data_IF_746645786675
#
_entry.id   IF_746645786675
#
_cell.length_a   1.000
_cell.length_b   1.000
_cell.length_c   1.000
_cell.angle_alpha   90.00
_cell.angle_beta   90.00
_cell.angle_gamma   90.00
#
_symmetry.space_group_name_H-M   'P 1'
#
loop_
_entity.id
_entity.type
_entity.pdbx_description
1 polymer ?
#
# COMPACT_ATOMS: atom_id res chain seq x y z
N UNK A 1 3.31 6.38 -9.08
CA UNK A 1 2.61 7.60 -9.22
C UNK A 1 2.74 8.35 -7.62
N UNK A 2 2.25 9.81 -8.20
CA UNK A 2 2.58 10.50 -7.05
C UNK A 2 1.48 10.85 -6.59
N UNK A 3 0.94 10.66 -5.35
CA UNK A 3 -1.06 10.95 -4.53
C UNK A 3 -0.51 12.03 -3.65
N UNK A 4 -1.36 12.94 -3.72
CA UNK A 4 -1.37 13.79 -2.66
C UNK A 4 -2.64 13.03 -1.44
N UNK A 5 -2.21 13.17 -0.45
CA UNK A 5 -3.04 12.35 0.74
C UNK A 5 -3.94 13.35 1.15
N UNK A 6 -5.16 12.98 1.29
CA UNK A 6 -6.35 13.56 2.34
C UNK A 6 -6.49 13.20 3.66
N UNK A 7 -6.05 11.97 3.83
CA UNK A 7 -7.05 11.48 4.80
C UNK A 7 -6.01 9.94 4.84
N UNK A 8 -5.39 9.98 6.66
CA UNK A 8 -4.58 8.51 6.58
C UNK A 8 -5.09 7.97 8.46
N UNK A 9 -5.15 6.92 8.31
CA UNK A 9 -5.67 6.00 9.62
C UNK A 9 -4.24 5.99 10.27
N UNK A 10 -4.72 5.58 11.27
CA UNK A 10 -3.35 5.38 12.37
C UNK A 10 -3.61 3.64 12.37
N UNK A 11 -3.32 2.61 12.25
CA UNK A 11 -3.45 1.63 12.53
C UNK A 11 -2.37 0.99 13.31
N UNK A 12 -2.77 -0.27 13.99
CA UNK A 12 -2.09 -0.98 14.96
C UNK A 12 -0.40 -1.31 14.46
N UNK A 13 -0.29 -1.69 13.29
CA UNK A 13 0.97 -1.90 12.49
C UNK A 13 1.97 -0.82 12.74
N UNK A 14 1.02 0.56 12.73
CA UNK A 14 2.41 1.61 12.74
C UNK A 14 3.24 2.18 14.08
N UNK A 15 2.40 2.11 15.17
CA UNK A 15 3.39 1.65 16.53
C UNK A 15 4.58 0.66 16.49
N UNK A 16 4.09 -0.21 15.96
CA UNK A 16 4.60 -1.81 16.11
C UNK A 16 6.36 -1.58 15.51
N UNK A 17 6.38 -0.99 14.47
CA UNK A 17 7.25 -0.05 14.06
C UNK A 17 8.06 0.76 15.45
N UNK A 18 7.40 1.43 16.07
CA UNK A 18 7.99 2.68 16.76
C UNK A 18 8.44 1.70 18.44
N UNK A 19 7.77 0.65 18.54
CA UNK A 19 8.25 0.10 19.77
C UNK A 19 8.87 -1.22 19.43
N UNK A 20 9.50 -1.34 18.16
CA UNK A 20 10.10 -2.43 17.83
C UNK A 20 9.96 -4.25 18.02
N UNK A 21 8.25 -4.10 18.01
CA UNK A 21 7.76 -5.00 17.94
C UNK A 21 7.31 -5.80 16.97
N UNK A 22 7.98 -5.10 15.89
CA UNK A 22 7.83 -5.25 14.16
C UNK A 22 8.32 -5.26 13.78
N UNK A 23 10.28 -5.05 13.97
CA UNK A 23 11.12 -4.58 13.56
C UNK A 23 11.47 -4.45 12.33
N UNK A 24 11.94 -2.76 11.58
CA UNK A 24 12.14 -2.96 9.93
C UNK A 24 13.35 -1.70 9.75
N UNK A 25 13.76 -1.81 9.07
CA UNK A 25 14.92 -0.74 8.37
C UNK A 25 14.26 0.74 9.03
N UNK A 26 15.70 1.51 9.53
CA UNK A 26 15.28 2.60 10.11
C UNK A 26 16.42 4.10 9.63
N UNK A 27 16.36 5.33 9.29
CA UNK A 27 14.88 6.12 9.56
C UNK A 27 13.98 5.44 8.27
N UNK A 28 12.78 5.44 8.32
CA UNK A 28 11.28 5.23 8.03
C UNK A 28 10.36 6.04 8.22
N UNK A 29 9.29 6.54 7.12
CA UNK A 29 8.67 7.20 6.95
C UNK A 29 7.22 6.06 7.07
N UNK A 30 6.15 6.76 8.07
CA UNK A 30 5.09 5.48 8.58
C UNK A 30 3.81 5.97 7.83
N UNK A 31 2.99 5.03 8.00
CA UNK A 31 1.35 5.17 7.17
C UNK A 31 0.91 4.70 6.21
N UNK A 32 0.25 3.39 6.10
CA UNK A 32 -0.25 2.48 5.17
C UNK A 32 -1.62 2.77 5.09
N UNK A 33 -2.67 3.33 5.67
CA UNK A 33 -4.11 3.28 5.37
C UNK A 33 -4.24 4.86 5.38
N UNK A 34 -4.57 5.00 3.94
CA UNK A 34 -4.75 6.26 3.42
C UNK A 34 -5.47 6.31 2.42
N UNK A 35 -6.12 7.69 2.21
CA UNK A 35 -7.01 8.04 0.55
C UNK A 35 -6.04 9.56 -0.06
N UNK A 36 -6.20 9.67 -1.01
CA UNK A 36 -5.79 10.59 -2.09
C UNK A 36 -5.96 10.98 -2.98
N UNK A 37 -5.76 12.25 -3.87
CA UNK A 37 -5.68 12.48 -4.99
C UNK A 37 -4.48 12.14 -6.28
N UNK A 38 -4.75 10.85 -7.21
CA UNK A 38 -4.12 11.02 -8.16
C UNK A 38 -3.09 12.55 -8.61
N UNK A 39 -1.84 13.18 -8.07
CA UNK A 39 -1.81 14.51 -8.69
C UNK A 39 -0.25 13.91 -10.15
N UNK A 40 0.36 12.85 -9.78
CA UNK A 40 1.26 12.27 -11.56
C UNK A 40 1.05 10.93 -11.51
N UNK A 41 0.89 10.91 -12.93
CA UNK A 41 1.00 9.41 -13.15
C UNK A 41 2.82 8.88 -13.94
N UNK A 42 3.09 8.05 -13.62
CA UNK A 42 4.57 7.32 -13.88
C UNK A 42 4.29 6.78 -15.74
N UNK A 43 5.31 6.65 -15.87
CA UNK A 43 5.51 5.77 -17.45
C UNK A 43 4.70 4.73 -17.32
N UNK A 44 3.86 4.14 -18.19
CA UNK A 44 3.41 2.90 -18.18
C UNK A 44 1.93 2.46 -17.59
N UNK A 45 1.73 3.26 -16.92
CA UNK A 45 0.43 2.97 -16.79
C UNK A 45 -0.63 4.05 -17.33
N UNK A 46 -1.53 3.06 -17.55
CA UNK A 46 -2.76 3.97 -18.75
C UNK A 46 -4.11 3.55 -18.21
N UNK A 47 -4.42 3.35 -17.15
CA UNK A 47 -5.23 2.59 -16.44
C UNK A 47 -6.07 3.72 -15.16
N UNK A 48 -5.02 4.32 -14.81
CA UNK A 48 -5.09 6.03 -13.82
C UNK A 48 -5.08 7.21 -14.41
N UNK A 49 -5.57 7.85 -13.94
CA UNK A 49 -5.35 9.40 -14.93
C UNK A 49 -5.76 10.11 -13.63
N UNK A 50 -4.58 11.63 -13.48
CA UNK A 50 -4.28 12.27 -12.97
C UNK A 50 -5.75 13.33 -12.43
N UNK A 51 -5.95 13.27 -11.04
CA UNK A 51 -7.30 13.23 -10.50
C UNK A 51 -8.08 12.66 -9.75
N UNK A 52 -7.66 11.33 -9.80
CA UNK A 52 -8.35 10.44 -9.85
C UNK A 52 -8.43 10.21 -7.85
N UNK A 53 -9.52 9.59 -7.42
CA UNK A 53 -9.33 9.52 -6.07
C UNK A 53 -8.63 8.25 -5.63
N UNK A 54 -8.00 7.83 -4.93
CA UNK A 54 -7.14 6.63 -4.81
C UNK A 54 -7.22 6.04 -3.05
N UNK A 55 -7.52 4.94 -3.19
CA UNK A 55 -7.14 3.78 -2.12
C UNK A 55 -6.24 3.73 -1.67
N UNK A 56 -4.90 3.68 -0.64
CA UNK A 56 -3.46 3.52 -0.91
C UNK A 56 -3.34 2.36 0.00
N UNK A 57 -2.97 0.66 -0.70
CA UNK A 57 -3.20 -0.54 0.04
C UNK A 57 -1.55 -1.31 -0.09
N UNK A 58 -1.45 -2.06 1.00
CA UNK A 58 -0.03 -2.37 1.31
C UNK A 58 0.16 -3.64 0.75
N UNK A 59 -1.26 -4.03 0.07
CA UNK A 59 -0.72 -5.90 -0.79
C UNK A 59 -1.13 -5.77 -2.16
N UNK A 60 0.02 -4.92 -2.52
CA UNK A 60 0.34 -4.59 -4.45
C UNK A 60 0.40 -6.39 -4.73
N UNK A 61 0.97 -6.71 -5.91
CA UNK A 61 1.39 -7.99 -6.58
C UNK A 61 2.43 -7.89 -7.32
N UNK A 62 3.72 -8.46 -7.61
CA UNK A 62 3.98 -8.43 -8.21
C UNK A 62 3.89 -8.78 -9.86
N UNK A 63 2.97 -10.00 -9.53
CA UNK A 63 2.82 -10.83 -10.69
C UNK A 63 3.42 -11.72 -11.65
N UNK A 64 4.41 -11.96 -10.78
CA UNK A 64 5.77 -12.94 -11.40
C UNK A 64 6.14 -13.64 -10.65
N UNK A 65 6.04 -13.99 -9.48
CA UNK A 65 6.30 -14.57 -8.22
C UNK A 65 5.52 -16.39 -8.31
N UNK A 66 5.67 -17.44 -7.87
CA UNK A 66 4.90 -18.41 -7.51
C UNK A 66 3.59 -18.43 -6.81
N UNK A 67 3.33 -17.34 -5.86
CA UNK A 67 2.44 -17.04 -5.44
C UNK A 67 1.31 -16.32 -6.43
N UNK A 68 1.71 -15.18 -7.10
CA UNK A 68 1.20 -14.74 -7.69
C UNK A 68 0.62 -15.65 -9.03
N UNK A 69 1.60 -16.68 -9.75
CA UNK A 69 1.42 -17.35 -10.93
C UNK A 69 0.29 -18.73 -10.39
N UNK A 70 0.24 -18.96 -8.89
CA UNK A 70 -0.83 -19.77 -8.33
C UNK A 70 -2.15 -19.86 -7.59
N UNK A 71 -2.82 -18.15 -8.07
CA UNK A 71 -3.85 -17.86 -8.33
C UNK A 71 -3.55 -17.35 -6.61
N UNK A 72 -2.77 -17.15 -5.93
CA UNK A 72 -2.39 -15.86 -4.57
C UNK A 72 -1.97 -15.11 -4.33
N UNK A 73 -2.09 -14.13 -4.91
CA UNK A 73 -1.48 -12.77 -5.46
C UNK A 73 -1.10 -11.95 -3.71
N UNK A 74 -2.24 -12.44 -2.97
CA UNK A 74 -2.45 -11.21 -1.57
C UNK A 74 -0.83 -12.07 -0.60
N UNK A 75 -0.37 -13.10 -1.37
CA UNK A 75 0.84 -13.89 -0.46
C UNK A 75 1.69 -13.57 -1.25
N UNK A 76 2.42 -12.70 -2.13
CA UNK A 76 3.00 -12.03 -3.20
C UNK A 76 4.62 -12.15 -2.38
N UNK A 77 5.48 -12.97 -2.56
CA UNK A 77 6.95 -12.75 -2.43
C UNK A 77 7.52 -11.89 -2.14
N UNK A 78 7.33 -10.96 -3.73
CA UNK A 78 7.82 -10.05 -3.93
C UNK A 78 7.59 -8.96 -3.29
N UNK A 79 6.32 -8.41 -2.82
CA UNK A 79 5.78 -7.64 -1.73
C UNK A 79 6.71 -7.83 -0.51
N UNK A 80 6.66 -8.98 0.41
CA UNK A 80 7.34 -9.78 1.46
C UNK A 80 8.73 -9.28 1.94
N UNK A 81 9.38 -9.12 0.61
CA UNK A 81 10.86 -9.16 0.05
C UNK A 81 10.87 -7.24 0.41
N UNK A 82 10.39 -6.94 -0.80
CA UNK A 82 10.26 -5.11 -0.47
C UNK A 82 9.76 -4.63 0.85
N UNK A 83 8.51 -5.00 0.83
CA UNK A 83 8.32 -4.22 2.56
C UNK A 83 9.40 -4.66 3.82
N UNK A 84 10.21 -5.89 3.74
CA UNK A 84 11.19 -6.05 4.49
C UNK A 84 12.31 -5.42 4.31
N UNK A 85 12.85 -4.69 3.38
CA UNK A 85 13.71 -3.89 3.00
C UNK A 85 13.28 -2.59 3.28
N UNK A 86 12.13 -2.22 3.60
CA UNK A 86 10.92 -0.63 3.77
C UNK A 86 11.55 0.18 2.04
N UNK A 87 11.21 -0.58 1.07
CA UNK A 87 11.67 0.47 -0.40
C UNK A 87 9.76 -0.34 -0.90
N UNK A 88 9.76 0.36 -2.15
CA UNK A 88 8.62 0.28 -2.66
C UNK A 88 8.65 -0.87 -3.73
N UNK A 89 7.72 -1.61 -4.57
CA UNK A 89 7.80 -2.65 -5.30
C UNK A 89 8.56 -2.77 -6.26
N UNK A 90 8.85 -1.52 -6.45
CA UNK A 90 9.49 -1.30 -8.24
C UNK A 90 10.77 -0.46 -7.62
N UNK A 91 11.22 -0.77 -6.22
CA UNK A 91 12.27 -0.73 -5.90
C UNK A 91 12.94 0.71 -5.67
N UNK A 92 13.63 0.78 -4.83
CA UNK A 92 14.30 2.18 -4.28
C UNK A 92 13.63 3.11 -3.11
N UNK A 93 14.14 4.35 -2.42
CA UNK A 93 13.18 5.41 -2.00
C UNK A 93 12.98 6.38 -2.67
N UNK A 94 11.85 7.04 -2.21
CA UNK A 94 11.64 8.06 -2.95
C UNK A 94 11.43 9.29 -1.98
N UNK A 95 11.77 9.18 -0.94
CA UNK A 95 11.64 10.03 0.61
C UNK A 95 13.01 10.61 1.03
N UNK A 96 13.20 11.86 1.04
CA UNK A 96 14.84 11.51 1.23
C UNK A 96 15.32 12.59 2.66
N UNK A 97 16.11 12.93 3.74
CA UNK A 97 15.57 14.61 4.37
C UNK A 97 17.98 14.32 4.68
N UNK A 98 17.69 15.72 4.29
CA UNK A 98 19.22 15.76 4.38
C UNK A 98 19.84 15.22 3.81
N UNK A 99 19.68 14.42 2.52
CA UNK A 99 20.44 13.80 1.70
C UNK A 99 20.82 12.28 2.40
N UNK A 100 19.85 11.82 3.09
CA UNK A 100 19.48 10.17 3.74
C UNK A 100 18.25 9.84 3.12
N UNK A 101 18.27 8.91 2.97
CA UNK A 101 16.98 7.86 1.98
C UNK A 101 16.51 7.91 3.36
N UNK A 102 15.37 7.80 3.17
CA UNK A 102 14.18 7.54 4.13
C UNK A 102 13.63 6.31 4.01
N UNK A 103 13.63 5.54 4.33
CA UNK A 103 12.91 3.79 4.17
C UNK A 103 10.77 4.35 4.04
N UNK A 104 10.21 3.62 3.38
CA UNK A 104 9.01 3.19 2.90
C UNK A 104 8.34 1.92 4.11
N UNK A 105 7.14 2.96 4.84
CA UNK A 105 6.71 1.81 5.33
C UNK A 105 5.37 0.97 4.48
N UNK A 106 5.64 -0.52 4.57
CA UNK A 106 4.95 -1.21 3.05
C UNK A 106 4.74 -0.51 1.81
N UNK A 107 5.43 0.56 1.40
CA UNK A 107 5.69 0.62 -0.06
C UNK A 107 4.63 1.87 0.25
N UNK A 108 4.08 2.60 1.21
CA UNK A 108 3.12 3.89 1.10
C UNK A 108 3.56 4.48 1.90
N UNK A 109 3.98 5.17 3.21
CA UNK A 109 4.40 6.01 3.88
C UNK A 109 3.78 7.09 3.50
N UNK A 110 2.15 7.05 4.38
CA UNK A 110 1.17 7.90 4.09
C UNK A 110 1.25 9.13 5.10
N UNK A 111 2.22 9.36 6.19
CA UNK A 111 2.45 10.18 7.20
C UNK A 111 3.25 11.30 6.66
N UNK A 112 2.58 11.54 5.25
CA UNK A 112 3.20 12.99 4.62
C UNK A 112 2.45 13.16 3.56
N UNK A 113 2.39 14.71 3.63
CA UNK A 113 1.27 15.21 2.39
C UNK A 113 1.54 14.71 1.24
N UNK A 114 2.44 14.32 0.56
CA UNK A 114 2.38 13.05 -0.51
C UNK A 114 3.02 11.49 -0.31
N UNK A 115 2.41 10.51 -0.99
CA UNK A 115 3.15 9.46 -1.63
C UNK A 115 3.41 9.25 -2.65
N UNK A 116 4.55 8.50 -2.56
CA UNK A 116 4.60 8.17 -4.16
C UNK A 116 4.57 6.54 -3.77
N UNK A 117 4.11 5.64 -4.85
CA UNK A 117 3.49 4.77 -4.94
C UNK A 117 3.64 3.49 -6.00
N UNK A 118 3.87 2.67 -6.14
CA UNK A 118 3.24 1.81 -6.97
C UNK A 118 2.42 1.08 -7.71
N UNK A 119 1.59 1.45 -9.33
CA UNK A 119 0.54 0.90 -9.06
C UNK A 119 -0.32 -0.23 -8.73
N UNK A 120 0.38 -0.94 -8.74
CA UNK A 120 -0.66 -2.18 -7.46
C UNK A 120 -0.95 -1.78 -6.49
N UNK A 121 -0.25 -1.26 -5.60
CA UNK A 121 -0.59 -0.38 -4.08
C UNK A 121 -1.73 0.50 -4.16
N UNK A 122 -2.31 0.76 -5.39
CA UNK A 122 -3.97 1.92 -5.20
C UNK A 122 -4.41 1.62 -6.33
N UNK A 123 -5.81 1.66 -5.75
CA UNK A 123 -7.83 0.99 -6.15
C UNK A 123 -8.22 2.56 -5.91
N UNK A 124 -8.72 3.20 -7.57
CA UNK A 124 -9.39 4.06 -7.90
C UNK A 124 -10.37 3.93 -6.79
N UNK A 125 -11.37 4.52 -6.93
CA UNK A 125 -12.63 4.79 -5.85
C UNK A 125 -13.39 5.73 -6.32
N UNK A 126 -14.97 5.88 -6.22
CA UNK A 126 -15.44 7.46 -7.00
C UNK A 126 -15.38 8.24 -6.09
N UNK A 127 -15.67 9.17 -6.14
CA UNK A 127 -15.35 10.59 -5.70
C UNK A 127 -16.48 11.10 -4.75
N UNK A 128 -17.27 10.60 -4.71
CA UNK A 128 -18.62 10.73 -3.36
C UNK A 128 -18.23 9.92 -2.17
N UNK A 129 -17.18 8.89 -2.27
CA UNK A 129 -16.78 8.09 -0.73
C UNK A 129 -16.04 9.44 0.05
N UNK A 130 -16.98 9.18 1.39
CA UNK A 130 -16.06 10.53 2.26
C UNK A 130 -14.55 9.91 2.55
N UNK A 131 -13.52 10.43 2.46
CA UNK A 131 -12.03 10.60 3.03
C UNK A 131 -11.68 10.14 3.74
N UNK A 132 -12.16 9.93 4.83
CA UNK A 132 -12.15 9.09 6.08
C UNK A 132 -12.56 7.75 6.11
N UNK A 133 -13.54 7.60 5.51
CA UNK A 133 -13.94 6.33 5.15
C UNK A 133 -13.07 5.47 4.04
N UNK A 134 -12.35 5.95 3.04
CA UNK A 134 -11.81 5.41 2.15
C UNK A 134 -10.35 5.46 2.45
N UNK A 135 -9.79 6.05 3.34
CA UNK A 135 -8.75 5.73 4.30
C UNK A 135 -8.27 4.40 5.05
N UNK A 136 -9.88 3.90 5.73
CA UNK A 136 -9.73 2.57 6.00
C UNK A 136 -9.79 1.43 5.72
N UNK A 137 -10.76 1.71 4.35
CA UNK A 137 -10.41 0.70 3.58
C UNK A 137 -8.67 0.33 2.90
N UNK A 138 -7.58 0.88 3.08
CA UNK A 138 -6.24 0.23 3.19
C UNK A 138 -6.06 -0.60 3.65
N UNK A 139 -6.33 -1.03 4.52
CA UNK A 139 -5.84 -2.36 5.86
C UNK A 139 -6.74 -2.35 6.53
N UNK A 140 -7.28 -2.05 7.77
CA UNK A 140 -8.21 -2.49 8.74
C UNK A 140 -9.64 -3.04 8.29
N UNK A 141 -10.53 -2.49 7.36
CA UNK A 141 -11.43 -2.82 6.78
C UNK A 141 -11.00 -4.10 5.64
N UNK A 142 -10.39 -4.11 4.68
CA UNK A 142 -9.82 -5.08 4.11
C UNK A 142 -9.26 -6.39 4.41
N UNK A 143 -8.72 -5.82 6.00
CA UNK A 143 -7.80 -7.05 6.50
C UNK A 143 -9.60 -7.83 7.21
N UNK A 144 -9.99 -7.08 7.99
CA UNK A 144 -11.32 -7.25 8.64
C UNK A 144 -12.73 -8.17 7.75
N UNK A 145 -12.55 -7.62 6.81
CA UNK A 145 -13.66 -8.17 6.00
C UNK A 145 -13.15 -9.61 5.10
N UNK A 146 -11.96 -8.99 4.69
CA UNK A 146 -11.26 -10.57 3.80
C UNK A 146 -11.11 -11.89 4.40
N UNK A 147 -10.82 -12.02 6.15
CA UNK A 147 -11.10 -12.72 6.97
C UNK A 147 -11.99 -13.99 7.20
N UNK A 148 -13.19 -12.41 7.28
CA UNK A 148 -14.65 -13.65 7.57
C UNK A 148 -15.19 -14.26 5.94
N UNK A 149 -14.40 -13.50 4.65
CA UNK A 149 -14.73 -14.18 3.52
C UNK A 149 -13.63 -15.46 2.82
N UNK A 150 -12.69 -15.61 3.48
CA UNK A 150 -11.98 -16.46 3.01
C UNK A 150 -12.01 -17.82 3.93
N UNK A 151 -13.60 -17.84 5.14
CA UNK A 151 -13.81 -19.27 5.04
C UNK A 151 -13.68 -20.10 4.08
N UNK A 152 -12.94 -21.49 4.45
CA UNK A 152 -12.59 -22.14 3.18
C UNK A 152 -13.12 -23.93 3.22
N UNK A 153 -14.38 -22.99 2.23
CA UNK A 153 -15.01 -24.24 1.45
C UNK A 153 -14.42 -23.86 0.05
N UNK A 154 -13.49 -25.10 -0.72
CA UNK A 154 -13.15 -24.92 -1.80
C UNK A 154 -13.84 -24.70 -2.71
N UNK A 155 -14.43 -23.90 -3.45
CA UNK A 155 -15.43 -23.82 -4.62
C UNK A 155 -14.60 -25.01 -5.70
N UNK A 156 -15.30 -26.30 -5.97
CA UNK A 156 -14.98 -27.30 -6.57
C UNK A 156 -15.86 -26.59 -8.18
N UNK A 157 -15.10 -26.39 -9.07
CA UNK A 157 -14.83 -25.77 -10.23
C UNK A 157 -15.31 -27.07 -10.55
N UNK A 158 -16.70 -27.41 -11.23
CA UNK A 158 -17.20 -28.57 -12.01
C UNK A 158 -16.80 -28.37 -13.73
#
# INVERSE_FOLDING_TARGET
MLVRVEAAGVCHSDPSVIDASRPRPVPMALGHEAVGIVVEVGNGVGDISVGDHVVLTFVPSCGICAECNSGSPTFCSGVAVANGEGRTLSGGSRLHDGGTDIHHQLGVSAFSQYAVVDRGSTVVIDDDIPMEVGAMLGCGVLTGVGSRSSDSTPARVR
#
